data_IF_327276127994
#
_entry.id   IF_327276127994
#
_cell.length_a   1.000
_cell.length_b   1.000
_cell.length_c   1.000
_cell.angle_alpha   90.00
_cell.angle_beta   90.00
_cell.angle_gamma   90.00
#
_symmetry.space_group_name_H-M   'P 1'
#
loop_
_entity.id
_entity.type
_entity.pdbx_description
1 polymer ?
#
# COMPACT_ATOMS: atom_id res chain seq x y z
N UNK A 1 12.15 -7.65 -1.69
CA UNK A 1 10.96 -6.87 -0.98
C UNK A 1 11.36 -5.82 -0.68
N UNK A 2 10.57 -4.25 0.00
CA UNK A 2 10.92 -3.75 0.77
C UNK A 2 11.20 -4.25 1.92
N UNK A 3 10.43 -3.22 3.17
CA UNK A 3 10.88 -3.86 4.63
C UNK A 3 10.51 -5.10 4.73
N UNK A 4 10.96 -5.99 5.92
CA UNK A 4 10.68 -7.39 6.11
C UNK A 4 9.27 -7.17 7.02
N UNK A 5 8.27 -7.81 6.55
CA UNK A 5 6.85 -7.90 7.06
C UNK A 5 5.82 -7.09 7.00
N UNK A 6 6.76 -5.86 5.93
CA UNK A 6 5.40 -5.16 5.28
C UNK A 6 4.43 -5.55 4.02
N UNK A 7 3.58 -4.95 4.08
CA UNK A 7 2.84 -5.59 2.85
C UNK A 7 3.31 -6.35 1.27
N UNK A 8 4.44 -5.62 0.99
CA UNK A 8 4.94 -6.08 -0.02
C UNK A 8 5.94 -7.32 -0.04
N UNK A 9 6.28 -7.56 1.19
CA UNK A 9 7.19 -8.76 2.22
C UNK A 9 5.77 -9.62 2.19
N UNK A 10 5.41 -9.33 2.91
CA UNK A 10 4.13 -10.47 2.84
C UNK A 10 3.34 -11.24 1.73
N UNK A 11 3.11 -10.08 0.99
CA UNK A 11 2.66 -10.15 -0.58
C UNK A 11 3.56 -11.61 -1.24
N UNK A 12 5.00 -11.00 -1.17
CA UNK A 12 5.63 -11.57 -2.25
C UNK A 12 5.47 -13.22 -1.55
N UNK A 13 6.13 -13.35 -0.50
CA UNK A 13 6.27 -14.58 0.53
C UNK A 13 5.06 -15.37 0.59
N UNK A 14 4.02 -14.62 0.68
CA UNK A 14 2.26 -15.47 0.31
C UNK A 14 2.58 -16.55 -0.71
N UNK A 15 2.80 -14.98 -1.76
CA UNK A 15 2.85 -15.67 -3.34
C UNK A 15 3.49 -17.01 -3.72
N UNK A 16 5.09 -16.76 -3.22
CA UNK A 16 5.63 -17.68 -3.57
C UNK A 16 5.48 -19.42 -3.15
N UNK A 17 5.08 -18.71 -1.60
CA UNK A 17 4.82 -20.25 -0.89
C UNK A 17 3.17 -20.78 -1.71
N UNK A 18 2.39 -20.32 -1.90
CA UNK A 18 1.21 -20.27 -2.86
C UNK A 18 2.01 -21.38 -4.35
N UNK A 19 2.94 -21.08 -4.86
CA UNK A 19 3.84 -21.41 -5.90
C UNK A 19 4.56 -22.84 -5.68
N UNK A 20 4.24 -22.72 -4.13
CA UNK A 20 5.13 -24.10 -3.85
C UNK A 20 7.05 -23.73 -3.43
N UNK A 21 7.07 -22.66 -3.57
CA UNK A 21 8.39 -22.08 -3.26
C UNK A 21 9.22 -21.39 -1.94
N UNK A 22 9.78 -22.08 -1.38
CA UNK A 22 10.11 -22.21 -0.23
C UNK A 22 10.70 -20.89 0.41
N UNK A 23 10.73 -19.36 1.47
CA UNK A 23 11.25 -18.74 1.54
C UNK A 23 11.96 -18.37 3.32
N UNK A 24 12.61 -17.73 3.48
CA UNK A 24 12.72 -17.46 4.58
C UNK A 24 13.10 -16.32 5.55
N UNK A 25 12.77 -15.94 6.50
CA UNK A 25 12.80 -14.70 7.00
C UNK A 25 14.14 -14.35 7.69
N UNK A 26 14.84 -15.49 7.73
CA UNK A 26 16.07 -15.16 8.31
C UNK A 26 17.14 -15.39 6.65
N UNK A 27 16.49 -15.47 5.57
CA UNK A 27 17.51 -15.71 4.17
C UNK A 27 17.33 -17.64 4.10
N UNK A 28 17.70 -17.61 2.47
CA UNK A 28 17.82 -18.45 2.34
C UNK A 28 16.01 -19.48 1.43
N UNK A 29 16.23 -20.97 1.68
CA UNK A 29 14.84 -21.19 0.45
C UNK A 29 15.32 -21.13 -0.96
N UNK A 30 13.97 -21.81 -1.86
CA UNK A 30 14.52 -21.66 -2.95
C UNK A 30 14.69 -20.14 -4.43
N UNK A 31 13.89 -19.30 -3.01
CA UNK A 31 14.19 -18.23 -3.32
C UNK A 31 14.73 -16.88 -2.13
N UNK A 32 15.78 -16.40 -2.47
CA UNK A 32 16.46 -15.39 -1.38
C UNK A 32 15.67 -14.02 -1.82
N UNK A 33 14.69 -13.54 -0.65
CA UNK A 33 14.63 -12.64 -0.52
C UNK A 33 15.26 -11.54 0.27
N UNK A 34 15.74 -10.73 -0.30
CA UNK A 34 16.74 -9.11 0.42
C UNK A 34 15.78 -8.07 0.67
N UNK A 35 15.36 -7.65 1.79
CA UNK A 35 14.72 -6.33 2.15
C UNK A 35 15.53 -5.23 1.38
N UNK A 36 15.22 -4.54 0.23
CA UNK A 36 15.56 -3.30 0.05
C UNK A 36 14.91 -2.03 0.04
N UNK A 37 15.16 -0.97 -0.15
CA UNK A 37 14.86 0.17 0.34
C UNK A 37 14.74 0.38 -1.07
N UNK A 38 12.92 1.00 -1.18
CA UNK A 38 12.80 1.31 -2.82
C UNK A 38 13.14 1.54 -3.67
N UNK A 39 14.19 3.25 -3.25
CA UNK A 39 14.79 3.58 -3.86
C UNK A 39 16.09 2.93 -4.60
N UNK A 40 16.72 2.77 -4.15
CA UNK A 40 17.92 1.56 -4.35
C UNK A 40 17.13 0.15 -5.81
N UNK A 41 16.32 -0.54 -5.59
CA UNK A 41 15.63 -1.44 -6.42
C UNK A 41 15.90 -1.07 -7.76
N UNK A 42 16.13 -0.01 -8.74
CA UNK A 42 16.54 0.42 -9.74
C UNK A 42 17.86 -0.12 -9.95
N UNK A 43 18.27 0.73 -9.45
CA UNK A 43 19.66 0.38 -9.50
C UNK A 43 20.50 -0.74 -9.41
N UNK A 44 19.66 -1.54 -8.30
CA UNK A 44 20.16 -2.89 -8.34
C UNK A 44 19.65 -3.95 -9.60
N UNK A 45 18.51 -3.54 -9.69
CA UNK A 45 18.18 -4.55 -10.91
C UNK A 45 18.52 -4.56 -12.10
N UNK A 46 18.98 -2.92 -12.27
CA UNK A 46 19.59 -2.23 -13.85
C UNK A 46 21.21 -3.38 -13.67
N UNK A 47 21.53 -3.11 -12.68
CA UNK A 47 23.28 -3.90 -12.43
C UNK A 47 22.94 -5.38 -12.64
N UNK A 48 21.93 -6.14 -12.45
CA UNK A 48 21.29 -7.51 -12.16
C UNK A 48 21.53 -7.95 -10.91
N UNK A 49 21.69 -6.83 -10.04
CA UNK A 49 21.94 -8.13 -8.90
C UNK A 49 20.22 -8.25 -7.87
N UNK A 50 19.19 -7.95 -8.49
CA UNK A 50 17.52 -8.53 -8.49
C UNK A 50 17.12 -9.28 -9.75
N UNK A 51 17.01 -10.66 -9.44
CA UNK A 51 15.89 -10.90 -10.51
C UNK A 51 14.39 -10.46 -10.74
N UNK A 52 14.15 -9.70 -10.16
CA UNK A 52 12.87 -9.39 -9.25
C UNK A 52 12.46 -8.28 -8.38
N UNK A 53 11.35 -7.89 -8.20
CA UNK A 53 11.08 -6.83 -6.89
C UNK A 53 9.41 -6.87 -6.72
N UNK A 54 8.82 -6.71 -5.66
CA UNK A 54 7.69 -6.59 -5.34
C UNK A 54 6.98 -5.23 -4.54
N UNK A 55 6.86 -4.11 -5.27
CA UNK A 55 6.77 -2.98 -4.75
C UNK A 55 5.52 -2.06 -4.75
N UNK A 56 5.38 -1.28 -4.01
CA UNK A 56 4.78 -0.09 -4.30
C UNK A 56 4.68 0.88 -5.65
N UNK A 57 3.95 1.51 -6.02
CA UNK A 57 4.20 2.85 -7.34
C UNK A 57 4.90 3.65 -5.86
N UNK A 58 5.58 4.68 -6.90
CA UNK A 58 5.63 4.55 -8.06
C UNK A 58 6.98 3.86 -8.44
N UNK A 59 7.51 3.12 -7.77
CA UNK A 59 8.82 2.31 -7.96
C UNK A 59 8.83 0.93 -8.80
N UNK A 60 7.44 0.45 -8.72
CA UNK A 60 7.26 -1.00 -9.98
C UNK A 60 6.89 0.22 -11.34
N UNK A 61 6.23 1.19 -11.25
CA UNK A 61 6.32 1.97 -12.80
C UNK A 61 7.72 2.51 -13.66
N UNK A 62 8.81 2.48 -12.06
CA UNK A 62 10.20 3.00 -12.47
C UNK A 62 11.06 1.35 -13.36
N UNK A 63 11.06 0.60 -11.93
CA UNK A 63 11.42 -0.60 -12.98
C UNK A 63 10.92 -0.63 -14.36
N UNK A 64 9.32 -1.00 -14.85
CA UNK A 64 9.07 -1.52 -16.46
C UNK A 64 9.73 -0.60 -17.19
N UNK A 65 9.84 1.33 -16.73
CA UNK A 65 9.81 2.33 -17.88
C UNK A 65 11.44 2.41 -17.98
N UNK A 66 12.40 2.38 -16.95
CA UNK A 66 13.27 2.86 -16.91
C UNK A 66 14.40 1.47 -16.55
N UNK A 67 14.30 0.46 -16.48
CA UNK A 67 14.85 -0.91 -16.33
C UNK A 67 14.60 -2.13 -17.05
N UNK A 68 13.50 -2.19 -18.36
CA UNK A 68 12.72 -3.20 -18.71
C UNK A 68 11.94 -4.08 -18.02
N UNK A 69 11.87 -4.12 -17.32
CA UNK A 69 10.95 -4.75 -16.71
C UNK A 69 9.93 -5.35 -16.67
N UNK A 70 9.32 -6.88 -16.56
CA UNK A 70 7.88 -6.87 -16.89
C UNK A 70 7.28 -7.62 -15.78
N UNK A 71 6.26 -7.00 -15.72
CA UNK A 71 5.22 -7.46 -14.43
C UNK A 71 4.73 -8.74 -14.74
N UNK A 72 5.12 -9.71 -13.62
CA UNK A 72 4.99 -10.89 -13.77
C UNK A 72 4.01 -11.37 -13.07
N UNK A 73 3.51 -10.75 -11.75
CA UNK A 73 2.11 -10.45 -11.23
C UNK A 73 1.92 -8.93 -10.89
N UNK A 74 0.20 -9.04 -11.02
CA UNK A 74 0.03 -7.61 -10.53
C UNK A 74 -0.85 -8.17 -9.10
N UNK A 75 -0.90 -7.52 -8.12
CA UNK A 75 -0.80 -7.90 -6.87
C UNK A 75 -2.58 -7.77 -7.07
N UNK A 76 -3.45 -6.65 -7.59
CA UNK A 76 -4.87 -6.71 -7.96
C UNK A 76 -5.46 -8.14 -8.03
N UNK A 77 -4.72 -9.11 -9.21
CA UNK A 77 -5.37 -10.13 -9.12
C UNK A 77 -5.25 -11.35 -8.13
N UNK A 78 -4.19 -11.08 -7.04
CA UNK A 78 -4.59 -11.94 -5.82
C UNK A 78 -5.60 -11.37 -4.26
N UNK A 79 -6.38 -10.32 -5.10
CA UNK A 79 -7.10 -10.00 -3.45
C UNK A 79 -8.95 -9.84 -4.45
N UNK A 80 -9.85 -10.43 -3.76
CA UNK A 80 -11.05 -10.07 -4.01
C UNK A 80 -11.26 -8.75 -4.68
N UNK A 81 -12.20 -8.38 -5.35
CA UNK A 81 -12.34 -7.04 -6.19
C UNK A 81 -10.88 -6.13 -6.60
N UNK A 82 -9.85 -6.93 -6.81
CA UNK A 82 -8.64 -6.20 -6.83
C UNK A 82 -8.24 -5.26 -5.73
N UNK A 83 -8.90 -5.07 -4.71
CA UNK A 83 -8.76 -4.29 -3.31
C UNK A 83 -7.76 -4.62 -2.98
N UNK A 84 -6.92 -4.28 -2.16
CA UNK A 84 -5.84 -4.10 -1.03
C UNK A 84 -5.34 -2.69 -0.23
N UNK A 85 -4.99 -2.32 1.31
CA UNK A 85 -4.93 -0.97 1.29
C UNK A 85 -3.30 -1.24 1.35
N UNK A 86 -3.03 0.01 0.81
CA UNK A 86 -1.29 0.60 0.73
C UNK A 86 -0.87 1.07 1.50
N UNK A 87 -1.32 2.61 2.05
CA UNK A 87 -1.25 3.27 3.25
C UNK A 87 -2.86 3.54 4.04
N UNK A 88 -2.72 3.88 5.02
CA UNK A 88 -3.64 3.74 6.29
C UNK A 88 -3.50 5.49 7.01
N UNK A 89 -4.50 6.42 6.80
CA UNK A 89 -4.64 7.23 8.13
C UNK A 89 -4.85 6.77 9.77
N UNK A 90 -4.04 6.54 10.32
CA UNK A 90 -4.03 6.20 11.80
C UNK A 90 -3.92 7.42 12.63
N UNK A 91 -4.40 7.40 13.96
CA UNK A 91 -4.67 8.45 15.41
C UNK A 91 -4.87 7.64 16.09
N UNK A 92 -3.69 7.82 17.29
CA UNK A 92 -3.98 7.63 18.72
C UNK A 92 -4.97 7.32 19.49
N UNK A 93 -5.42 6.33 20.00
CA UNK A 93 -7.15 6.56 20.95
C UNK A 93 -7.27 7.65 21.91
N UNK A 94 -6.02 7.72 22.23
CA UNK A 94 -5.48 9.05 23.68
C UNK A 94 -6.22 10.34 22.69
N UNK A 95 -5.31 10.67 21.19
CA UNK A 95 -5.56 12.00 20.86
C UNK A 95 -7.51 11.91 19.71
N UNK A 96 -7.82 10.88 19.86
CA UNK A 96 -8.92 10.95 19.00
C UNK A 96 -10.26 11.19 20.06
N UNK A 97 -10.10 10.37 21.10
CA UNK A 97 -10.40 10.81 22.52
C UNK A 97 -10.84 12.33 23.03
N UNK A 98 -9.60 12.89 23.11
CA UNK A 98 -9.01 14.15 23.93
C UNK A 98 -9.36 15.00 22.73
N UNK A 99 -8.99 15.08 21.45
CA UNK A 99 -9.34 16.32 20.34
C UNK A 99 -10.59 15.16 19.27
N UNK A 100 -11.85 15.17 19.86
CA UNK A 100 -12.75 14.31 18.28
C UNK A 100 -13.02 15.78 17.08
N UNK A 101 -13.11 16.99 17.58
CA UNK A 101 -13.45 17.96 16.68
C UNK A 101 -12.06 17.53 15.84
N UNK A 102 -10.87 17.85 16.28
CA UNK A 102 -9.79 17.96 15.08
C UNK A 102 -9.37 16.39 14.47
N UNK A 103 -9.99 15.34 15.24
CA UNK A 103 -10.05 14.26 14.03
C UNK A 103 -10.94 14.26 13.21
N UNK A 104 -12.13 14.69 13.28
CA UNK A 104 -13.18 15.29 12.40
C UNK A 104 -12.81 15.93 11.08
N UNK A 105 -12.13 17.20 11.52
CA UNK A 105 -11.35 18.20 10.88
C UNK A 105 -10.56 17.35 10.21
N UNK A 106 -9.52 16.94 10.52
CA UNK A 106 -8.36 15.95 9.92
C UNK A 106 -9.20 14.81 8.41
N UNK A 107 -10.36 14.14 8.97
CA UNK A 107 -10.90 13.18 8.11
C UNK A 107 -11.91 13.82 6.94
N UNK A 108 -12.59 15.05 7.17
CA UNK A 108 -12.82 16.13 6.07
C UNK A 108 -12.02 16.59 5.32
N UNK A 109 -10.75 17.08 5.72
CA UNK A 109 -9.93 17.17 4.77
C UNK A 109 -9.00 16.20 3.94
N UNK A 110 -8.50 15.24 4.54
CA UNK A 110 -8.27 13.56 3.88
C UNK A 110 -9.20 13.31 2.93
N UNK A 111 -10.93 13.38 3.08
CA UNK A 111 -11.87 12.78 2.40
C UNK A 111 -11.77 13.95 1.02
N UNK A 112 -11.75 15.46 1.44
CA UNK A 112 -12.01 16.68 0.31
C UNK A 112 -10.43 16.31 -0.81
N UNK A 113 -9.40 15.77 -0.25
CA UNK A 113 -8.74 15.44 -1.04
C UNK A 113 -8.35 14.11 -1.84
N UNK A 114 -8.92 13.13 -1.12
CA UNK A 114 -9.42 11.97 -2.09
C UNK A 114 -10.15 11.96 -3.43
N UNK A 115 -11.32 12.88 -2.77
CA UNK A 115 -12.41 13.27 -3.09
C UNK A 115 -11.56 13.87 -4.65
N UNK A 116 -10.83 15.07 -4.62
CA UNK A 116 -10.13 15.71 -5.89
C UNK A 116 -9.08 14.90 -6.34
N UNK A 117 -8.52 14.15 -5.73
CA UNK A 117 -7.79 12.93 -6.52
C UNK A 117 -9.17 11.65 -7.75
N UNK A 118 -10.20 11.43 -6.94
CA UNK A 118 -10.61 11.11 -7.89
C UNK A 118 -11.36 12.20 -9.33
N UNK A 119 -11.12 13.53 -9.19
CA UNK A 119 -12.23 14.02 -9.73
C UNK A 119 -11.17 14.42 -10.93
N UNK A 120 -10.13 15.18 -9.97
CA UNK A 120 -9.35 16.26 -10.80
C UNK A 120 -9.21 15.48 -12.57
N UNK A 121 -8.41 16.15 -13.38
CA UNK A 121 -8.05 16.02 -14.71
C UNK A 121 -6.95 15.40 -14.47
N UNK A 122 -6.74 13.88 -15.38
CA UNK A 122 -5.05 12.94 -15.14
C UNK A 122 -3.91 14.05 -15.12
N UNK A 123 -3.88 15.50 -16.14
CA UNK A 123 -2.74 16.83 -15.99
C UNK A 123 -2.57 17.15 -14.90
N UNK A 124 -3.97 17.66 -14.37
CA UNK A 124 -3.90 18.66 -13.19
C UNK A 124 -3.16 18.15 -11.93
N UNK A 125 -3.98 16.53 -11.83
CA UNK A 125 -3.42 15.98 -10.66
C UNK A 125 -2.17 14.93 -10.68
N UNK A 126 -1.47 15.07 -11.85
CA UNK A 126 -0.19 14.60 -12.10
C UNK A 126 0.72 15.75 -11.75
N UNK A 127 0.25 17.02 -12.08
CA UNK A 127 1.12 18.19 -12.45
C UNK A 127 1.23 18.94 -10.58
N UNK A 128 -0.07 18.61 -10.22
CA UNK A 128 0.14 19.21 -8.43
C UNK A 128 1.08 18.02 -7.81
N UNK A 129 0.64 17.04 -8.13
CA UNK A 129 1.49 16.11 -7.15
C UNK A 129 2.88 15.96 -7.43
N UNK A 130 2.93 16.33 -8.72
CA UNK A 130 4.90 16.44 -8.78
C UNK A 130 5.28 17.78 -8.37
N UNK A 131 4.25 18.82 -8.32
CA UNK A 131 4.96 19.90 -7.60
C UNK A 131 4.94 19.59 -5.87
N UNK A 132 3.87 18.74 -5.42
CA UNK A 132 4.05 18.23 -3.90
C UNK A 132 5.69 17.86 -3.96
N UNK A 133 5.98 17.20 -4.65
CA UNK A 133 6.76 15.82 -4.47
C UNK A 133 8.44 16.35 -4.79
N UNK A 134 8.47 17.93 -5.40
CA UNK A 134 9.26 18.81 -5.54
C UNK A 134 9.47 19.47 -4.59
N UNK A 135 8.44 19.80 -3.96
CA UNK A 135 8.69 20.26 -2.57
C UNK A 135 9.60 19.81 -1.65
N UNK A 136 8.87 18.79 -1.51
CA UNK A 136 8.87 17.80 -0.03
C UNK A 136 10.20 17.05 -0.43
N UNK A 137 10.38 16.25 -1.42
CA UNK A 137 11.52 15.32 -1.65
C UNK A 137 12.56 15.91 -2.91
N UNK A 138 12.38 17.11 -3.13
CA UNK A 138 13.33 18.16 -3.79
C UNK A 138 13.15 17.17 -5.28
N UNK A 139 12.96 16.51 -6.03
CA UNK A 139 12.26 15.78 -7.30
C UNK A 139 11.26 15.58 -7.72
N UNK A 140 11.17 15.94 -9.35
CA UNK A 140 9.42 15.09 -9.75
C UNK A 140 9.87 14.16 -10.14
N UNK A 141 8.55 13.05 -10.32
CA UNK A 141 8.84 11.66 -11.41
C UNK A 141 8.58 12.17 -12.83
N UNK A 142 9.44 11.77 -13.63
CA UNK A 142 8.73 11.99 -15.28
C UNK A 142 7.59 11.56 -15.78
N UNK A 143 6.67 12.10 -16.59
CA UNK A 143 5.56 12.12 -17.31
C UNK A 143 5.01 10.71 -16.87
N UNK A 144 5.93 9.88 -18.10
CA UNK A 144 5.13 8.36 -18.06
C UNK A 144 5.39 7.36 -17.26
N UNK A 145 6.14 7.99 -15.65
CA UNK A 145 6.21 7.21 -14.53
C UNK A 145 5.27 7.95 -13.30
N UNK A 146 4.52 8.77 -13.43
CA UNK A 146 3.40 9.70 -12.45
C UNK A 146 2.34 8.69 -13.49
N UNK A 147 2.20 8.77 -14.89
CA UNK A 147 0.84 8.57 -15.14
C UNK A 147 0.54 7.00 -15.34
N UNK A 148 1.84 6.47 -15.44
CA UNK A 148 1.68 5.23 -15.12
C UNK A 148 1.23 4.84 -13.32
N UNK A 149 2.00 5.44 -13.14
CA UNK A 149 1.82 5.19 -11.75
C UNK A 149 0.05 5.09 -10.74
N UNK A 150 -0.45 6.54 -11.31
CA UNK A 150 -1.83 7.16 -11.42
C UNK A 150 -2.77 6.30 -11.85
N UNK A 151 -2.17 5.37 -12.56
CA UNK A 151 -3.78 4.47 -13.86
C UNK A 151 -3.62 3.40 -12.59
N UNK A 152 -2.55 2.85 -11.95
CA UNK A 152 -2.42 2.05 -10.98
C UNK A 152 -2.95 2.13 -9.39
N UNK A 153 -3.21 2.79 -9.03
CA UNK A 153 -3.80 3.75 -7.83
C UNK A 153 -5.03 3.90 -7.64
N UNK A 154 -6.10 3.24 -6.36
CA UNK A 154 -7.19 3.94 -6.53
C UNK A 154 -7.30 4.17 -4.87
N UNK A 155 -7.55 5.65 -5.03
CA UNK A 155 -8.05 6.33 -3.77
C UNK A 155 -9.00 6.31 -3.39
N UNK A 156 -8.89 6.21 -1.56
CA UNK A 156 -10.23 5.70 -1.27
C UNK A 156 -9.98 6.00 0.15
N UNK A 157 -11.06 6.58 0.92
CA UNK A 157 -11.11 6.74 2.67
C UNK A 157 -11.70 5.71 3.52
N UNK A 158 -11.70 4.40 2.72
CA UNK A 158 -12.33 3.22 3.07
C UNK A 158 -10.93 2.32 3.36
N UNK A 159 -10.47 1.98 4.58
CA UNK A 159 -9.12 1.50 5.18
C UNK A 159 -9.78 -0.18 4.87
N UNK A 160 -10.50 -0.45 4.15
CA UNK A 160 -10.89 -1.89 3.50
C UNK A 160 -10.76 -2.85 4.37
N UNK A 161 -11.64 -2.83 5.83
CA UNK A 161 -11.40 -3.42 7.32
C UNK A 161 -11.58 -4.63 7.10
N UNK A 162 -12.12 -5.21 5.90
CA UNK A 162 -12.19 -6.85 5.24
C UNK A 162 -11.02 -7.53 5.35
N UNK A 163 -10.27 -6.65 4.33
CA UNK A 163 -8.90 -7.33 3.79
C UNK A 163 -8.06 -7.83 5.07
N UNK A 164 -7.85 -7.25 6.34
CA UNK A 164 -6.86 -7.48 7.19
C UNK A 164 -7.04 -9.21 7.98
N UNK A 165 -7.88 -10.09 7.63
CA UNK A 165 -8.13 -11.01 8.12
C UNK A 165 -7.29 -11.81 7.21
N UNK A 166 -7.33 -11.53 5.70
CA UNK A 166 -6.22 -12.41 4.55
C UNK A 166 -4.86 -11.74 5.19
N UNK A 167 -5.01 -10.31 5.11
CA UNK A 167 -3.34 -10.09 5.12
C UNK A 167 -2.51 -10.81 6.40
N UNK A 168 -3.87 -10.85 7.75
CA UNK A 168 -2.94 -11.58 9.09
C UNK A 168 -2.36 -12.93 8.37
N UNK A 169 -3.47 -13.54 7.45
CA UNK A 169 -2.92 -14.95 7.40
C UNK A 169 -2.14 -15.03 6.59
N UNK A 170 -1.66 -14.16 5.59
CA UNK A 170 -0.99 -14.49 4.40
C UNK A 170 0.79 -14.37 5.07
N UNK A 171 0.37 -13.29 6.45
CA UNK A 171 1.66 -12.97 7.53
C UNK A 171 2.07 -14.30 8.16
N UNK A 172 1.25 -15.16 8.43
CA UNK A 172 1.04 -16.28 9.04
C UNK A 172 1.92 -17.25 7.92
N UNK A 173 1.20 -17.63 7.00
CA UNK A 173 2.12 -18.21 6.21
C UNK A 173 2.91 -18.12 5.28
N UNK A 174 3.39 -16.65 5.50
CA UNK A 174 4.67 -15.99 5.23
C UNK A 174 6.06 -16.38 6.22
N UNK A 175 5.44 -16.35 7.54
CA UNK A 175 6.71 -16.72 8.97
C UNK A 175 6.47 -15.74 9.01
N UNK A 176 6.02 -14.53 8.65
CA UNK A 176 6.87 -13.28 9.27
C UNK A 176 5.99 -12.52 10.68
N UNK A 177 4.65 -13.07 10.96
CA UNK A 177 4.02 -12.86 12.13
C UNK A 177 3.03 -14.12 12.49
N UNK A 178 2.70 -13.45 13.52
CA UNK A 178 1.95 -15.24 14.61
C UNK A 178 0.39 -15.03 14.28
N UNK A 179 -0.62 -15.74 14.24
CA UNK A 179 -1.74 -15.45 14.48
C UNK A 179 -2.28 -14.72 16.06
N UNK A 180 -3.13 -13.34 15.64
CA UNK A 180 -3.27 -12.57 16.96
C UNK A 180 -5.05 -12.44 17.03
N UNK A 181 -5.64 -12.10 17.49
CA UNK A 181 -6.74 -11.35 17.75
C UNK A 181 -6.83 -9.98 17.35
N UNK A 182 -7.76 -9.46 16.04
CA UNK A 182 -7.72 -8.91 15.40
C UNK A 182 -9.11 -7.78 15.49
N UNK A 183 -9.78 -8.16 16.61
CA UNK A 183 -10.85 -7.55 16.98
C UNK A 183 -10.40 -5.70 17.59
N UNK A 184 -11.42 -4.99 17.03
CA UNK A 184 -11.40 -3.76 17.54
C UNK A 184 -9.79 -2.96 17.30
N UNK A 185 -9.63 -3.33 15.79
CA UNK A 185 -8.41 -2.69 15.64
C UNK A 185 -9.15 -1.66 14.60
N UNK A 186 -10.07 -1.24 14.84
CA UNK A 186 -10.72 -0.25 13.83
C UNK A 186 -12.14 0.50 14.62
N UNK A 187 -12.41 1.50 14.92
CA UNK A 187 -12.93 3.09 15.15
C UNK A 187 -13.39 3.54 14.08
N UNK A 188 -14.39 3.50 13.84
CA UNK A 188 -15.01 4.33 12.05
C UNK A 188 -16.11 5.09 12.24
N UNK A 189 -16.27 4.79 13.59
CA UNK A 189 -17.28 5.83 13.67
C UNK A 189 -17.30 7.34 13.57
N UNK A 190 -15.84 8.09 13.80
CA UNK A 190 -15.78 9.11 12.96
C UNK A 190 -15.61 9.39 11.82
N UNK A 191 -15.18 8.82 11.21
CA UNK A 191 -15.07 8.42 9.52
C UNK A 191 -16.69 7.95 9.27
N UNK A 192 -17.49 7.53 9.36
CA UNK A 192 -18.88 7.73 9.09
C UNK A 192 -19.59 8.68 8.91
N UNK A 193 -19.23 9.51 9.96
CA UNK A 193 -19.81 11.15 10.37
C UNK A 193 -19.80 12.02 8.94
N UNK A 194 -18.44 11.34 8.42
CA UNK A 194 -17.79 12.51 6.95
C UNK A 194 -18.07 11.32 5.65
N UNK A 195 -18.04 10.48 5.75
CA UNK A 195 -18.02 9.48 4.61
C UNK A 195 -19.23 9.64 3.69
N UNK A 196 -19.37 9.27 2.62
CA UNK A 196 -20.38 9.39 1.51
C UNK A 196 -21.29 8.36 1.32
N UNK A 197 -21.11 7.14 2.18
CA UNK A 197 -21.70 6.07 2.47
C UNK A 197 -21.05 5.67 4.03
N UNK A 198 -22.06 4.56 4.53
CA UNK A 198 -21.27 3.89 6.10
C UNK A 198 -20.42 2.97 5.15
N UNK A 199 -19.10 2.65 5.93
CA UNK A 199 -18.13 2.19 5.69
C UNK A 199 -17.75 1.13 7.00
N UNK A 200 -17.87 -0.37 6.51
CA UNK A 200 -17.89 -1.32 7.15
C UNK A 200 -16.64 -1.48 8.11
N UNK A 201 -16.34 -1.99 9.48
CA UNK A 201 -15.14 -2.54 10.20
C UNK A 201 -15.12 -3.96 10.13
N UNK A 202 -15.79 -4.62 9.08
CA UNK A 202 -16.28 -5.99 8.47
C UNK A 202 -16.13 -6.79 10.03
N UNK A 203 -16.71 -5.94 10.91
CA UNK A 203 -16.63 -7.23 12.61
C UNK A 203 -15.34 -7.20 13.27
N UNK A 204 -14.04 -6.15 12.96
CA UNK A 204 -13.14 -5.92 13.32
C UNK A 204 -13.16 -4.78 14.05
N UNK A 205 -14.44 -3.98 14.58
CA UNK A 205 -14.42 -3.13 15.24
C UNK A 205 -15.77 -2.57 15.10
N UNK A 206 -15.72 -1.15 15.30
CA UNK A 206 -16.97 -0.14 15.76
C UNK A 206 -16.93 0.78 14.41
N UNK A 207 -18.38 1.42 14.03
CA UNK A 207 -18.89 1.44 12.39
C UNK A 207 -20.22 2.50 12.77
#
# INVERSE_FOLDING_TARGET
SPQLGGTQDVALRAWLGKQGLKTSAAGGGDVAINPTENAQTLKLFQDGKLDGAWLPEPWASRLVLQAGAKVLVDEKSLWENGRFPTTILIVSKKFAAEHPQTVAALLRGNKAAVDWLNSAPAAEKASTINAALKATAGSTLPADVIDRSLANITFTVDPLAGTYKKLLQDGVDAGVTKQADINGIFDLRALNTVASQKISAAGLGQE
#
